data_IF_315377365054
#
_entry.id   IF_315377365054
#
_cell.length_a   1.000
_cell.length_b   1.000
_cell.length_c   1.000
_cell.angle_alpha   90.00
_cell.angle_beta   90.00
_cell.angle_gamma   90.00
#
_symmetry.space_group_name_H-M   'P 1'
#
loop_
_entity.id
_entity.type
_entity.pdbx_description
1 polymer ?
#
# COMPACT_ATOMS: atom_id res chain seq x y z
N UNK A 1 0.02 -30.58 -19.95
CA UNK A 1 1.49 -30.02 -19.70
C UNK A 1 1.20 -29.49 -18.36
N UNK A 2 2.01 -29.86 -17.52
CA UNK A 2 2.06 -29.74 -15.95
C UNK A 2 2.36 -27.92 -16.22
N UNK A 3 2.65 -27.00 -16.27
CA UNK A 3 3.52 -25.50 -17.26
C UNK A 3 2.67 -24.47 -16.60
N UNK A 4 1.42 -24.47 -17.13
CA UNK A 4 0.12 -23.61 -16.72
C UNK A 4 -0.35 -24.12 -14.90
N UNK A 5 -0.54 -25.00 -14.59
CA UNK A 5 -1.16 -25.29 -13.34
C UNK A 5 0.17 -24.98 -12.35
N UNK A 6 1.36 -25.27 -12.63
CA UNK A 6 2.32 -24.62 -11.86
C UNK A 6 2.43 -23.28 -11.70
N UNK A 7 2.69 -22.19 -12.85
CA UNK A 7 2.52 -21.44 -13.17
C UNK A 7 1.10 -20.42 -12.42
N UNK A 8 0.27 -20.80 -12.38
CA UNK A 8 -1.22 -20.28 -11.61
C UNK A 8 -0.48 -20.73 -10.20
N UNK A 9 -0.09 -21.64 -9.52
CA UNK A 9 -0.06 -21.83 -8.00
C UNK A 9 0.93 -21.00 -7.80
N UNK A 10 1.99 -20.82 -8.62
CA UNK A 10 2.79 -19.88 -8.25
C UNK A 10 2.28 -18.07 -7.70
N UNK A 11 1.70 -17.71 -8.93
CA UNK A 11 0.38 -16.46 -8.94
C UNK A 11 -0.34 -16.19 -7.72
N UNK A 12 -1.06 -17.71 -7.46
CA UNK A 12 -1.89 -17.74 -6.10
C UNK A 12 -1.21 -17.85 -5.13
N UNK A 13 0.04 -18.51 -4.85
CA UNK A 13 1.38 -17.79 -3.59
C UNK A 13 1.31 -16.28 -3.58
N UNK A 14 1.95 -15.90 -4.73
CA UNK A 14 2.26 -14.02 -4.54
C UNK A 14 1.23 -13.40 -4.28
N UNK A 15 0.36 -13.66 -4.97
CA UNK A 15 -1.25 -12.98 -4.78
C UNK A 15 -1.50 -12.75 -3.34
N UNK A 16 -1.74 -14.09 -2.59
CA UNK A 16 -1.82 -14.90 -1.15
C UNK A 16 -1.15 -13.84 -0.38
N UNK A 17 0.40 -13.89 -0.66
CA UNK A 17 1.34 -12.76 0.14
C UNK A 17 1.46 -11.73 0.06
N UNK A 18 0.98 -10.87 -0.70
CA UNK A 18 1.00 -9.59 -1.22
C UNK A 18 -0.45 -9.16 -0.55
N UNK A 19 -1.46 -10.06 -0.68
CA UNK A 19 -2.76 -9.67 0.46
C UNK A 19 -2.53 -9.88 1.16
N UNK A 20 -2.26 -10.52 2.11
CA UNK A 20 -1.55 -10.98 3.73
C UNK A 20 -0.99 -9.94 3.87
N UNK A 21 -0.08 -9.45 3.55
CA UNK A 21 0.86 -8.25 3.16
C UNK A 21 -0.02 -6.83 3.50
N UNK A 22 -0.89 -6.49 2.77
CA UNK A 22 -1.70 -5.38 2.92
C UNK A 22 -2.65 -5.38 4.12
N UNK A 23 -3.17 -6.95 3.88
CA UNK A 23 -4.25 -7.09 5.00
C UNK A 23 -3.43 -6.99 6.66
N UNK A 24 -2.36 -7.19 6.81
CA UNK A 24 -1.88 -7.19 8.40
C UNK A 24 -1.29 -5.80 8.40
N UNK A 25 -0.85 -4.86 7.04
CA UNK A 25 -0.49 -3.51 7.75
C UNK A 25 -1.63 -2.67 7.76
N UNK A 26 -3.12 -3.34 7.52
CA UNK A 26 -4.24 -2.01 7.54
C UNK A 26 -4.92 -2.52 8.82
N UNK A 27 -4.91 -4.34 9.25
CA UNK A 27 -5.10 -3.94 10.39
C UNK A 27 -4.57 -4.44 11.85
N UNK A 28 -3.35 -3.89 11.50
CA UNK A 28 -2.27 -4.24 13.10
C UNK A 28 -1.01 -2.56 12.67
N UNK A 29 -1.21 -2.07 11.84
CA UNK A 29 -0.58 -0.85 11.91
C UNK A 29 -1.72 0.20 12.38
N UNK A 30 -1.43 1.04 13.20
CA UNK A 30 -2.26 2.05 13.67
C UNK A 30 -1.57 3.49 13.03
N UNK A 31 -2.58 4.11 11.98
CA UNK A 31 -2.05 5.62 11.37
C UNK A 31 -1.68 6.50 12.23
N UNK A 32 -0.19 6.91 12.21
CA UNK A 32 0.09 8.48 12.72
C UNK A 32 -0.72 9.18 12.42
N UNK A 33 -1.71 9.93 13.35
CA UNK A 33 -1.95 10.99 12.80
C UNK A 33 -0.83 12.68 13.06
N UNK A 34 -0.72 13.08 12.25
CA UNK A 34 0.49 14.18 12.49
C UNK A 34 -0.26 15.31 12.20
N UNK A 35 0.05 16.31 13.15
CA UNK A 35 -0.64 17.15 12.30
C UNK A 35 0.40 18.28 11.23
N UNK A 36 0.06 18.15 9.88
CA UNK A 36 0.79 18.79 9.33
C UNK A 36 0.80 20.03 9.27
N UNK A 37 1.24 21.15 9.91
CA UNK A 37 2.12 22.28 9.71
C UNK A 37 2.64 22.77 8.35
N UNK A 38 1.66 23.45 7.63
CA UNK A 38 2.50 24.42 6.05
C UNK A 38 2.40 25.31 6.31
N UNK A 39 3.26 26.16 6.53
CA UNK A 39 3.23 27.66 6.51
C UNK A 39 3.36 27.87 5.06
N UNK A 40 2.05 28.66 4.45
CA UNK A 40 1.93 28.79 3.30
C UNK A 40 2.78 30.19 2.95
N UNK A 41 3.42 30.25 1.85
CA UNK A 41 4.24 31.11 1.53
C UNK A 41 3.43 32.67 1.32
N UNK A 42 3.11 33.47 1.44
CA UNK A 42 2.40 34.54 1.21
C UNK A 42 2.53 34.66 -0.16
N UNK A 43 3.52 34.40 -0.91
CA UNK A 43 3.82 34.71 -2.90
C UNK A 43 2.79 33.70 -3.36
N UNK A 44 2.09 32.78 -2.84
CA UNK A 44 1.11 32.31 -3.34
C UNK A 44 -0.27 33.10 -2.97
N UNK A 45 -0.65 33.28 -2.57
CA UNK A 45 -1.66 34.04 -1.83
C UNK A 45 -2.80 34.89 -2.53
N UNK A 46 -1.45 35.81 -3.60
CA UNK A 46 -2.19 36.52 -4.07
C UNK A 46 -1.44 36.92 -5.77
N UNK A 47 -1.91 36.18 -6.75
CA UNK A 47 -2.32 36.99 -7.78
C UNK A 47 -3.71 36.37 -8.63
#
# INVERSE_FOLDING_TARGET
MPTLIRLLAILGILFGLAYAGVWALATKVEPQERELSFTVPQERIGK
#
